data_IF_588090111629
#
_entry.id   IF_588090111629
#
_cell.length_a   1.000
_cell.length_b   1.000
_cell.length_c   1.000
_cell.angle_alpha   90.00
_cell.angle_beta   90.00
_cell.angle_gamma   90.00
#
_symmetry.space_group_name_H-M   'P 1'
#
loop_
_entity.id
_entity.type
_entity.pdbx_description
1 polymer ?
#
# COMPACT_ATOMS: atom_id res chain seq x y z
N UNK A 1 29.06 -5.12 -0.64
CA UNK A 1 27.90 -4.49 -0.32
C UNK A 1 28.20 -3.46 1.28
N UNK A 2 28.00 -1.93 1.39
CA UNK A 2 28.37 -1.70 2.51
C UNK A 2 27.21 -1.33 3.68
N UNK A 3 26.82 -1.40 4.42
CA UNK A 3 25.86 -0.48 5.54
C UNK A 3 25.04 0.76 4.87
N UNK A 4 25.76 1.70 4.67
CA UNK A 4 25.26 2.76 4.00
C UNK A 4 23.89 3.17 3.03
N UNK A 5 24.20 1.71 2.06
CA UNK A 5 22.34 2.20 0.98
C UNK A 5 21.84 1.54 1.77
N UNK A 6 21.53 0.30 2.69
CA UNK A 6 20.96 -0.07 3.47
C UNK A 6 20.04 0.78 4.39
N UNK A 7 20.99 1.22 5.05
CA UNK A 7 20.46 2.32 6.31
C UNK A 7 19.60 3.56 5.62
N UNK A 8 20.16 4.44 4.13
CA UNK A 8 19.44 5.42 3.26
C UNK A 8 18.22 4.72 2.92
N UNK A 9 18.14 3.76 2.60
CA UNK A 9 16.77 2.74 1.97
C UNK A 9 15.58 2.73 2.85
N UNK A 10 16.21 2.25 4.27
CA UNK A 10 15.28 2.58 5.17
C UNK A 10 14.48 3.55 5.62
N UNK A 11 15.40 4.82 5.43
CA UNK A 11 15.48 6.04 6.19
C UNK A 11 14.18 6.77 5.12
N UNK A 12 14.57 6.59 3.70
CA UNK A 12 13.89 7.17 2.76
C UNK A 12 12.15 7.09 2.52
N UNK A 13 12.56 5.29 2.89
CA UNK A 13 11.21 4.63 2.37
C UNK A 13 10.42 4.88 3.86
N UNK A 14 10.94 5.27 4.66
CA UNK A 14 10.41 5.40 6.31
C UNK A 14 9.45 6.40 6.57
N UNK A 15 10.48 7.80 6.14
CA UNK A 15 9.92 9.16 6.03
C UNK A 15 9.04 9.44 4.80
N UNK A 16 9.10 8.62 4.32
CA UNK A 16 8.45 8.65 2.82
C UNK A 16 6.80 8.23 3.08
N UNK A 17 6.91 7.00 3.83
CA UNK A 17 5.35 6.12 3.74
C UNK A 17 4.79 7.07 4.97
N UNK A 18 5.70 7.41 6.25
CA UNK A 18 4.72 8.49 7.40
C UNK A 18 4.40 9.81 6.90
N UNK A 19 5.35 10.58 5.86
CA UNK A 19 4.64 11.12 5.25
C UNK A 19 3.56 11.53 4.28
N UNK A 20 3.01 10.05 3.37
CA UNK A 20 2.00 9.93 2.74
C UNK A 20 1.38 9.63 3.73
N UNK A 21 0.88 8.45 4.58
CA UNK A 21 0.69 7.89 5.78
C UNK A 21 -0.53 9.20 6.31
N UNK A 22 -0.26 9.80 6.82
CA UNK A 22 -0.30 11.54 7.16
C UNK A 22 -1.62 11.95 6.28
N UNK A 23 -1.73 11.62 4.91
CA UNK A 23 -2.32 12.93 4.15
C UNK A 23 -3.89 12.63 4.43
N UNK A 24 -4.11 11.24 4.32
CA UNK A 24 -5.69 10.48 4.63
C UNK A 24 -6.04 11.30 5.93
N UNK A 25 -5.80 10.65 7.01
CA UNK A 25 -6.53 11.43 8.00
C UNK A 25 -6.78 13.23 8.03
N UNK A 26 -5.24 13.93 7.42
CA UNK A 26 -5.43 15.71 7.85
C UNK A 26 -6.68 16.00 6.61
N UNK A 27 -6.48 14.99 5.58
CA UNK A 27 -7.93 15.50 4.58
C UNK A 27 -9.38 15.10 5.63
N UNK A 28 -9.37 13.73 6.12
CA UNK A 28 -10.80 13.21 6.66
C UNK A 28 -11.32 13.92 7.47
N UNK A 29 -10.14 14.50 8.66
CA UNK A 29 -10.38 14.83 10.00
C UNK A 29 -9.87 16.75 10.20
N UNK A 30 -9.55 16.98 9.67
CA UNK A 30 -9.23 18.31 10.10
C UNK A 30 -9.76 19.62 9.43
N UNK A 31 -10.85 20.00 10.17
CA UNK A 31 -12.21 20.77 9.44
C UNK A 31 -11.46 22.31 9.13
N UNK A 32 -10.51 23.29 9.86
CA UNK A 32 -9.90 24.25 9.01
C UNK A 32 -9.15 23.42 7.91
N UNK A 33 -9.57 24.76 6.70
CA UNK A 33 -9.07 24.60 5.07
C UNK A 33 -7.55 24.67 5.53
N UNK A 34 -7.56 26.29 5.82
CA UNK A 34 -5.83 26.75 5.35
C UNK A 34 -4.95 25.54 6.00
N UNK A 35 -5.03 25.56 7.72
CA UNK A 35 -3.98 24.44 8.38
C UNK A 35 -4.05 23.38 7.96
N UNK A 36 -4.87 22.64 7.16
CA UNK A 36 -5.26 21.58 7.00
C UNK A 36 -4.44 21.40 5.24
N UNK A 37 -4.37 21.85 4.38
CA UNK A 37 -4.30 22.30 3.45
C UNK A 37 -2.32 22.01 3.62
N UNK A 38 -2.05 23.16 4.34
CA UNK A 38 -0.92 23.67 4.76
C UNK A 38 0.12 22.11 5.21
N UNK A 39 -0.68 21.73 6.35
CA UNK A 39 0.09 20.17 6.35
C UNK A 39 0.24 19.60 5.46
N UNK A 40 -0.81 19.20 4.79
CA UNK A 40 -0.78 18.01 3.49
C UNK A 40 0.42 18.77 2.80
N UNK A 41 0.18 20.01 2.27
CA UNK A 41 1.74 20.46 1.93
C UNK A 41 2.90 20.06 2.42
N UNK A 42 3.16 20.39 3.57
CA UNK A 42 4.12 19.91 4.17
C UNK A 42 4.92 18.91 4.23
N UNK A 43 3.53 17.51 4.27
CA UNK A 43 4.10 16.30 4.41
C UNK A 43 4.10 16.01 2.71
N UNK A 44 3.67 16.27 1.69
CA UNK A 44 3.95 15.82 -0.19
C UNK A 44 5.19 16.54 0.22
N UNK A 45 6.15 17.95 0.34
CA UNK A 45 6.99 18.07 0.35
C UNK A 45 8.15 17.56 1.02
N UNK A 46 7.65 17.06 2.20
CA UNK A 46 8.72 15.86 2.82
C UNK A 46 8.97 14.75 1.83
N UNK A 47 7.71 14.29 1.11
CA UNK A 47 8.31 13.27 0.45
C UNK A 47 8.83 13.31 -0.77
N UNK A 48 8.35 14.79 -1.26
CA UNK A 48 8.72 14.45 -2.34
C UNK A 48 10.66 15.27 -2.49
N UNK A 49 10.92 15.49 -1.01
CA UNK A 49 12.44 15.52 -0.64
C UNK A 49 12.87 13.80 -0.83
N UNK A 50 12.48 12.95 -0.21
CA UNK A 50 12.27 11.79 -0.09
C UNK A 50 12.93 11.41 -1.60
N UNK A 51 11.70 11.57 -2.31
CA UNK A 51 12.33 11.33 -3.61
C UNK A 51 13.43 11.78 -4.80
N UNK A 52 13.46 12.95 -4.02
CA UNK A 52 14.99 13.72 -4.52
C UNK A 52 16.16 13.29 -4.12
N UNK A 53 15.92 12.41 -2.44
CA UNK A 53 17.21 12.25 -1.73
C UNK A 53 17.75 11.21 -2.14
N UNK A 54 16.67 10.49 -3.16
CA UNK A 54 16.78 8.91 -3.58
C UNK A 54 17.53 9.21 -4.80
N UNK A 55 17.61 9.68 -5.92
CA UNK A 55 17.86 10.26 -6.88
C UNK A 55 19.65 11.21 -6.76
N UNK A 56 19.95 11.44 -5.52
CA UNK A 56 20.56 12.44 -5.04
C UNK A 56 21.76 11.03 -4.90
N UNK A 57 21.39 10.27 -3.73
CA UNK A 57 21.64 9.38 -3.25
C UNK A 57 22.76 8.05 -4.00
N UNK A 58 21.81 8.29 -5.70
CA UNK A 58 21.72 6.89 -6.49
C UNK A 58 23.41 7.65 -7.08
N UNK A 59 23.16 9.27 -7.58
CA UNK A 59 24.05 9.87 -8.58
C UNK A 59 25.81 9.70 -7.61
N UNK A 60 25.39 10.25 -6.24
CA UNK A 60 26.49 9.84 -5.15
C UNK A 60 27.23 8.47 -5.17
N UNK A 61 26.14 7.49 -5.68
CA UNK A 61 27.06 6.06 -5.10
C UNK A 61 27.61 5.30 -6.66
N UNK A 62 27.75 6.26 -7.30
CA UNK A 62 27.83 6.24 -8.96
C UNK A 62 27.13 5.54 -9.87
N UNK A 63 25.68 6.13 -9.88
CA UNK A 63 24.17 5.55 -10.50
C UNK A 63 23.96 4.15 -10.19
N UNK A 64 22.84 3.88 -11.50
CA UNK A 64 21.84 2.58 -10.91
C UNK A 64 23.08 1.37 -11.39
N UNK A 65 22.77 0.35 -10.90
CA UNK A 65 23.43 -1.35 -10.81
C UNK A 65 22.26 -1.83 -11.25
N UNK A 66 22.51 -2.79 -12.48
CA UNK A 66 21.73 -3.82 -12.58
C UNK A 66 21.51 -4.65 -11.41
N UNK A 67 19.99 -5.02 -11.34
CA UNK A 67 19.36 -6.23 -10.11
C UNK A 67 20.65 -7.53 -10.16
N UNK A 68 21.12 -7.14 -11.04
CA UNK A 68 21.89 -8.91 -10.92
C UNK A 68 22.94 -8.51 -10.38
N UNK A 69 23.85 -7.96 -11.49
CA UNK A 69 25.35 -7.44 -10.79
C UNK A 69 25.28 -7.17 -9.14
N UNK A 70 23.77 -6.46 -8.16
CA UNK A 70 24.12 -6.35 -7.01
C UNK A 70 23.88 -7.83 -5.93
N UNK A 71 23.18 -8.11 -6.45
CA UNK A 71 22.38 -10.41 -6.19
C UNK A 71 23.49 -11.22 -6.36
N UNK A 72 24.76 -10.53 -6.87
CA UNK A 72 25.85 -11.67 -7.10
C UNK A 72 26.86 -11.00 -6.14
N UNK A 73 27.29 -9.33 -6.53
CA UNK A 73 27.59 -8.99 -5.17
C UNK A 73 27.43 -9.28 -3.99
N UNK A 74 26.23 -9.26 -3.44
CA UNK A 74 25.95 -9.38 -2.35
C UNK A 74 26.64 -11.63 -1.70
N UNK A 75 26.26 -12.34 -2.58
CA UNK A 75 27.06 -13.61 -2.71
C UNK A 75 28.33 -13.99 -2.10
N UNK A 76 29.35 -13.10 -2.95
CA UNK A 76 30.85 -12.84 -3.22
C UNK A 76 31.37 -12.26 -2.01
N UNK A 77 30.49 -11.63 -0.99
CA UNK A 77 31.08 -10.94 0.22
C UNK A 77 31.37 -11.87 1.34
N UNK A 78 31.03 -13.17 1.49
CA UNK A 78 31.05 -14.19 2.56
C UNK A 78 31.97 -15.39 2.51
N UNK A 79 33.15 -15.06 1.56
CA UNK A 79 34.65 -15.75 1.81
C UNK A 79 35.20 -15.39 3.06
N UNK A 80 34.97 -15.94 4.30
CA UNK A 80 36.08 -16.32 5.00
C UNK A 80 36.84 -17.65 4.12
N UNK A 81 37.75 -17.30 4.67
CA UNK A 81 39.17 -18.31 3.82
C UNK A 81 38.74 -20.10 2.99
N UNK A 82 39.30 -20.47 2.38
CA UNK A 82 39.30 -21.77 1.70
C UNK A 82 39.68 -22.91 2.74
N UNK A 83 39.64 -22.62 3.90
CA UNK A 83 39.69 -23.74 5.02
C UNK A 83 39.20 -23.59 6.30
N UNK A 84 37.40 -23.42 6.11
CA UNK A 84 36.41 -23.33 6.56
C UNK A 84 36.22 -25.12 6.58
N UNK A 85 36.27 -26.10 7.51
CA UNK A 85 36.00 -27.50 7.59
C UNK A 85 34.80 -27.24 7.49
N UNK A 86 34.63 -28.52 6.52
CA UNK A 86 32.79 -28.41 5.90
C UNK A 86 31.64 -28.92 7.57
N UNK A 87 30.49 -27.87 7.85
CA UNK A 87 30.05 -28.05 8.94
C UNK A 87 29.34 -29.42 9.01
N UNK A 88 29.59 -29.84 10.27
CA UNK A 88 28.98 -31.34 10.23
C UNK A 88 27.58 -30.97 10.97
N UNK A 89 26.55 -29.84 10.87
CA UNK A 89 25.53 -29.62 10.92
C UNK A 89 24.31 -28.69 10.50
N UNK A 90 23.04 -28.07 10.71
CA UNK A 90 22.54 -27.40 10.46
C UNK A 90 22.56 -26.08 11.83
N UNK A 91 22.75 -24.82 11.16
CA UNK A 91 22.80 -23.94 12.17
C UNK A 91 21.35 -23.35 12.95
N UNK A 92 21.28 -23.12 14.28
CA UNK A 92 20.43 -23.02 15.34
C UNK A 92 19.94 -21.52 15.35
N UNK A 93 20.78 -20.18 14.80
CA UNK A 93 20.27 -19.15 14.67
C UNK A 93 20.85 -19.13 13.74
N UNK A 94 19.57 -18.06 12.71
CA UNK A 94 19.35 -17.89 11.42
C UNK A 94 19.35 -16.23 11.61
N UNK A 95 19.89 -15.76 10.34
CA UNK A 95 19.49 -14.16 10.29
C UNK A 95 18.15 -13.85 10.00
N UNK A 96 17.41 -12.95 10.72
CA UNK A 96 16.19 -12.52 10.96
C UNK A 96 15.48 -11.95 9.44
N UNK A 97 14.63 -12.74 8.78
CA UNK A 97 13.90 -12.00 7.44
C UNK A 97 12.38 -10.71 7.90
N UNK A 98 12.99 -10.42 9.22
CA UNK A 98 11.75 -9.33 9.61
C UNK A 98 12.16 -7.95 8.75
N UNK A 99 13.06 -7.47 8.11
CA UNK A 99 13.62 -6.49 7.56
C UNK A 99 12.71 -6.87 5.89
N UNK A 100 12.91 -7.99 5.48
CA UNK A 100 11.87 -8.21 4.03
C UNK A 100 10.93 -8.42 4.22
N UNK A 101 10.03 -9.15 5.20
CA UNK A 101 8.52 -8.80 5.59
C UNK A 101 8.05 -7.15 5.57
N UNK A 102 8.96 -6.68 6.98
CA UNK A 102 8.53 -5.25 6.85
C UNK A 102 8.63 -4.36 5.35
N UNK A 103 9.72 -4.36 4.72
CA UNK A 103 9.67 -3.77 3.30
C UNK A 103 8.41 -4.07 2.46
N UNK A 104 8.12 -5.51 2.63
CA UNK A 104 6.99 -6.12 1.53
C UNK A 104 5.50 -5.50 1.96
N UNK A 105 5.61 -5.28 3.27
CA UNK A 105 4.40 -4.65 3.98
C UNK A 105 4.41 -3.65 3.95
N UNK A 106 5.02 -2.65 4.06
CA UNK A 106 5.48 -1.19 3.49
C UNK A 106 4.98 -0.57 2.44
N UNK A 107 5.19 -2.00 1.37
CA UNK A 107 5.05 -2.17 -0.06
C UNK A 107 3.35 -1.89 -0.21
N UNK A 108 2.94 -2.84 0.16
CA UNK A 108 1.52 -3.54 0.05
C UNK A 108 0.10 -2.21 0.82
N UNK A 109 0.73 -1.89 1.99
CA UNK A 109 0.38 -0.53 2.83
C UNK A 109 0.33 0.74 1.96
N UNK A 110 1.42 1.03 1.55
CA UNK A 110 2.29 2.48 0.87
C UNK A 110 1.02 2.41 -0.39
N UNK A 111 1.04 1.35 -1.42
CA UNK A 111 0.24 1.28 -2.51
C UNK A 111 -1.39 2.03 -2.47
N UNK A 112 -2.00 0.71 -1.95
CA UNK A 112 -3.12 0.95 -0.91
C UNK A 112 -3.59 2.00 0.07
N UNK A 113 -2.77 2.72 0.60
CA UNK A 113 -3.03 4.00 1.22
C UNK A 113 -2.95 4.73 -0.19
N UNK A 114 -1.77 5.34 -0.64
CA UNK A 114 -1.84 6.10 -1.86
C UNK A 114 -3.50 6.36 -2.70
N UNK A 115 -3.77 4.74 -3.15
CA UNK A 115 -5.10 4.78 -3.91
C UNK A 115 -6.25 5.15 -3.43
N UNK A 116 -6.40 4.80 -1.95
CA UNK A 116 -7.67 5.57 -1.07
C UNK A 116 -7.37 6.89 -0.62
N UNK A 117 -5.98 7.30 -0.69
CA UNK A 117 -6.15 9.08 -0.40
C UNK A 117 -5.96 9.74 -1.75
N UNK A 118 -6.13 9.39 -3.14
CA UNK A 118 -6.30 9.95 -3.78
C UNK A 118 -7.45 10.08 -4.84
N UNK A 119 -8.32 8.71 -3.96
CA UNK A 119 -9.69 8.80 -4.27
C UNK A 119 -10.82 9.93 -3.61
N UNK A 120 -10.37 9.66 -1.89
CA UNK A 120 -10.54 10.91 -0.86
C UNK A 120 -10.35 12.10 -1.27
N UNK A 121 -9.08 12.77 -1.81
CA UNK A 121 -8.84 14.19 -2.68
C UNK A 121 -9.82 14.09 -3.65
N UNK A 122 -9.80 13.46 -4.95
CA UNK A 122 -10.61 13.71 -5.52
C UNK A 122 -12.65 14.09 -5.44
N UNK A 123 -12.75 13.34 -4.57
CA UNK A 123 -14.50 12.91 -4.04
C UNK A 123 -14.59 13.98 -3.39
N UNK A 124 -13.86 14.50 -2.43
CA UNK A 124 -13.72 15.09 -1.48
C UNK A 124 -13.56 17.23 -1.72
N UNK A 125 -14.57 17.97 -1.15
CA UNK A 125 -14.13 19.31 -1.45
C UNK A 125 -13.03 20.07 -0.74
N UNK A 126 -12.31 20.50 -1.29
CA UNK A 126 -10.87 21.10 -0.52
C UNK A 126 -11.42 22.37 0.22
N UNK A 127 -12.53 23.41 -0.14
CA UNK A 127 -12.75 24.68 0.38
C UNK A 127 -14.13 24.50 0.52
N UNK A 128 -14.90 25.36 1.63
CA UNK A 128 -16.31 25.60 1.89
C UNK A 128 -16.27 27.10 0.19
N UNK A 129 -17.80 26.56 -0.52
CA UNK A 129 -17.85 27.56 -1.24
C UNK A 129 -17.94 28.85 -0.68
N UNK A 130 -17.23 30.04 -1.51
CA UNK A 130 -17.19 31.62 -1.17
C UNK A 130 -18.61 31.94 -0.47
N UNK A 131 -19.39 31.66 -1.24
CA UNK A 131 -20.78 32.33 -0.16
C UNK A 131 -21.35 31.76 1.13
N UNK A 132 -20.66 30.54 0.89
CA UNK A 132 -20.84 29.85 2.60
C UNK A 132 -20.42 30.20 3.66
N UNK A 133 -18.63 30.33 3.01
CA UNK A 133 -17.49 30.91 4.03
C UNK A 133 -18.27 32.59 4.15
N UNK A 134 -18.91 33.22 3.71
CA UNK A 134 -19.30 34.76 3.91
C UNK A 134 -20.43 34.64 4.36
N UNK A 135 -21.46 33.87 3.87
CA UNK A 135 -22.38 33.60 5.23
C UNK A 135 -22.38 33.08 6.59
N UNK A 136 -21.02 32.32 6.79
CA UNK A 136 -20.64 31.52 7.82
C UNK A 136 -20.26 32.32 8.92
N UNK A 137 -19.13 33.39 8.25
CA UNK A 137 -17.85 34.42 9.16
C UNK A 137 -18.89 35.57 9.42
N UNK A 138 -20.43 35.54 8.80
CA UNK A 138 -21.41 36.74 9.50
C UNK A 138 -22.21 36.01 10.79
N UNK A 139 -22.00 34.74 10.76
CA UNK A 139 -22.45 33.92 11.86
C UNK A 139 -24.03 33.50 10.86
N UNK A 140 -23.67 32.32 10.47
CA UNK A 140 -24.83 31.54 9.75
C UNK A 140 -25.83 30.63 10.62
N UNK A 141 -26.83 30.51 10.11
CA UNK A 141 -28.08 30.10 11.05
C UNK A 141 -28.80 29.32 10.04
N UNK A 142 -29.40 28.36 10.30
CA UNK A 142 -30.49 27.11 9.67
C UNK A 142 -31.78 27.91 9.60
N UNK A 143 -33.02 28.46 9.16
CA UNK A 143 -33.93 28.76 8.87
C UNK A 143 -35.03 28.58 8.13
N UNK A 144 -36.11 27.90 8.80
CA UNK A 144 -37.54 27.81 7.47
C UNK A 144 -38.12 29.15 7.08
N UNK A 145 -37.11 29.82 5.93
CA UNK A 145 -38.04 30.63 5.31
C UNK A 145 -39.41 30.38 4.40
N UNK A 146 -40.11 31.88 4.58
CA UNK A 146 -41.64 31.27 3.51
C UNK A 146 -41.29 31.30 2.16
N UNK A 147 -41.29 30.74 1.19
CA UNK A 147 -41.44 31.55 -0.53
C UNK A 147 -42.12 32.30 -0.70
N UNK A 148 -41.62 32.92 -1.16
CA UNK A 148 -42.09 34.11 -2.25
C UNK A 148 -42.68 34.31 -3.03
N UNK A 149 -41.82 33.59 -4.22
CA UNK A 149 -41.50 32.67 -5.37
C UNK A 149 -41.23 32.01 -5.61
N UNK A 150 -41.85 30.79 -6.97
CA UNK A 150 -41.50 29.86 -6.98
C UNK A 150 -41.11 29.95 -8.41
N UNK A 151 -40.13 29.31 -9.16
CA UNK A 151 -40.07 29.34 -11.02
C UNK A 151 -38.95 28.06 -11.36
N UNK A 152 -39.24 27.46 -12.52
CA UNK A 152 -38.13 26.84 -12.97
C UNK A 152 -38.50 25.16 -12.12
N UNK A 153 -39.20 24.79 -11.68
CA UNK A 153 -39.86 23.80 -11.45
C UNK A 153 -39.29 22.41 -12.27
N UNK A 154 -38.69 21.66 -12.34
CA UNK A 154 -38.17 20.61 -12.79
C UNK A 154 -38.48 19.32 -11.47
N UNK A 155 -39.20 18.29 -12.27
CA UNK A 155 -39.28 16.97 -11.53
C UNK A 155 -38.44 16.42 -12.25
N UNK A 156 -37.37 15.48 -11.12
CA UNK A 156 -36.67 14.53 -11.44
C UNK A 156 -36.87 12.90 -10.88
N UNK A 157 -36.97 11.99 -11.64
CA UNK A 157 -37.74 10.54 -11.68
C UNK A 157 -36.79 9.67 -11.81
N UNK A 158 -35.76 10.00 -10.85
CA UNK A 158 -34.18 9.15 -11.09
C UNK A 158 -34.76 7.43 -11.11
N UNK A 159 -34.43 6.92 -12.23
CA UNK A 159 -34.26 5.01 -12.38
C UNK A 159 -34.25 4.32 -10.70
N UNK A 160 -33.52 4.81 -10.12
CA UNK A 160 -33.54 4.31 -8.66
C UNK A 160 -33.28 5.85 -7.77
N UNK A 161 -34.12 5.79 -6.96
CA UNK A 161 -34.16 6.60 -5.85
C UNK A 161 -35.82 7.67 -5.84
N UNK A 162 -36.21 8.52 -5.05
CA UNK A 162 -37.19 8.90 -4.99
C UNK A 162 -37.56 9.99 -5.92
N UNK A 163 -38.26 10.64 -6.59
CA UNK A 163 -38.76 11.75 -7.22
C UNK A 163 -38.12 12.74 -6.21
N UNK A 164 -37.76 13.94 -6.98
CA UNK A 164 -37.49 15.02 -6.03
C UNK A 164 -37.39 16.17 -7.28
N UNK A 165 -38.18 17.08 -6.61
CA UNK A 165 -37.98 18.86 -7.40
C UNK A 165 -36.48 19.38 -7.66
N UNK A 166 -36.30 20.18 -8.58
CA UNK A 166 -35.35 20.91 -8.55
C UNK A 166 -36.24 22.51 -8.79
N UNK A 167 -35.68 23.78 -8.34
CA UNK A 167 -36.72 24.64 -8.69
C UNK A 167 -35.71 26.19 -8.21
N UNK A 168 -36.19 27.29 -8.99
CA UNK A 168 -35.58 28.21 -8.23
C UNK A 168 -36.54 29.07 -7.46
N UNK A 169 -36.30 29.33 -6.40
CA UNK A 169 -37.17 29.73 -5.40
C UNK A 169 -36.51 31.25 -4.76
N UNK A 170 -37.40 32.35 -5.08
CA UNK A 170 -37.14 33.31 -4.05
C UNK A 170 -37.84 33.45 -2.75
N UNK A 171 -37.32 33.80 -1.35
CA UNK A 171 -37.08 33.29 -0.54
C UNK A 171 -37.03 34.66 0.59
N UNK A 172 -37.67 35.10 1.39
CA UNK A 172 -37.99 35.94 2.76
C UNK A 172 -37.31 35.93 3.79
N UNK A 173 -36.04 36.84 3.89
CA UNK A 173 -34.78 36.41 4.76
C UNK A 173 -35.10 37.27 5.56
N UNK A 174 -35.55 36.88 7.45
CA UNK A 174 -35.87 37.91 8.78
C UNK A 174 -34.26 38.00 9.26
N UNK A 175 -34.18 39.52 9.28
CA UNK A 175 -32.67 39.81 9.93
C UNK A 175 -33.48 39.79 11.67
N UNK A 176 -32.23 39.40 12.21
CA UNK A 176 -31.89 39.58 13.61
C UNK A 176 -32.47 40.82 14.71
N UNK A 177 -32.52 41.88 13.62
CA UNK A 177 -32.55 43.21 15.09
C UNK A 177 -33.81 43.84 14.67
N UNK A 178 -35.20 43.34 13.46
CA UNK A 178 -35.79 44.15 13.42
C UNK A 178 -35.92 44.78 11.87
N UNK A 179 -34.82 44.71 11.32
CA UNK A 179 -34.72 45.47 10.15
C UNK A 179 -35.64 45.03 8.89
N UNK A 180 -35.43 45.69 7.89
CA UNK A 180 -37.04 45.36 6.43
C UNK A 180 -36.28 43.99 6.12
N UNK A 181 -36.92 42.95 5.61
CA UNK A 181 -37.16 41.69 5.41
C UNK A 181 -36.00 41.78 3.86
N UNK A 182 -35.12 41.03 3.51
CA UNK A 182 -34.52 41.10 2.32
C UNK A 182 -34.62 39.59 1.68
N UNK A 183 -34.58 39.52 0.02
CA UNK A 183 -35.31 38.90 -0.40
C UNK A 183 -34.06 37.77 -1.32
N UNK A 184 -34.21 36.77 -1.45
CA UNK A 184 -32.86 35.88 -1.69
C UNK A 184 -33.42 34.99 -2.28
N UNK A 185 -32.57 34.96 -4.08
CA UNK A 185 -32.60 33.13 -4.58
C UNK A 185 -31.98 32.47 -4.22
N UNK A 186 -32.71 31.28 -4.41
CA UNK A 186 -32.08 29.84 -3.92
C UNK A 186 -32.70 29.00 -4.94
N UNK A 187 -31.59 27.23 -4.96
CA UNK A 187 -32.08 26.26 -5.69
C UNK A 187 -32.53 25.54 -4.89
N UNK A 188 -33.58 25.29 -4.39
CA UNK A 188 -33.63 23.93 -3.58
C UNK A 188 -34.27 22.82 -3.64
N UNK A 189 -33.77 21.66 -3.81
CA UNK A 189 -34.29 20.96 -4.22
C UNK A 189 -34.90 20.09 -3.03
N UNK A 190 -36.36 19.64 -3.46
CA UNK A 190 -37.31 19.13 -2.47
C UNK A 190 -38.11 18.14 -2.91
N UNK A 191 -38.04 16.87 -2.39
CA UNK A 191 -38.94 15.68 -2.42
C UNK A 191 -40.50 15.76 -2.59
N UNK A 192 -41.44 17.17 -2.43
CA UNK A 192 -42.61 17.74 -2.57
C UNK A 192 -42.77 18.80 -3.38
N UNK A 193 -43.19 18.68 -4.30
CA UNK A 193 -43.28 19.84 -5.37
C UNK A 193 -43.40 21.43 -4.35
N UNK A 194 -42.29 22.39 -5.12
CA UNK A 194 -42.42 23.81 -4.01
C UNK A 194 -43.69 24.68 -4.47
N UNK A 195 -44.38 25.16 -3.16
CA UNK A 195 -45.37 26.22 -3.44
C UNK A 195 -45.25 27.52 -2.71
N UNK A 196 -45.65 28.57 -3.31
CA UNK A 196 -45.57 29.86 -2.97
C UNK A 196 -46.25 29.77 -1.59
N UNK A 197 -45.46 30.48 -0.77
CA UNK A 197 -46.23 30.51 0.59
C UNK A 197 -45.71 29.08 1.82
N UNK A 198 -45.30 28.39 0.91
CA UNK A 198 -44.63 27.18 1.65
C UNK A 198 -43.39 27.51 2.43
N UNK A 199 -42.85 26.54 2.93
CA UNK A 199 -41.31 27.14 3.51
C UNK A 199 -40.53 25.70 3.38
N UNK A 200 -39.14 26.84 3.34
CA UNK A 200 -37.98 26.00 2.45
C UNK A 200 -36.86 26.31 3.49
N UNK A 201 -35.78 25.42 4.14
CA UNK A 201 -35.08 25.37 5.23
C UNK A 201 -33.67 25.89 4.02
N UNK A 202 -33.14 26.66 4.84
CA UNK A 202 -31.68 27.11 4.22
C UNK A 202 -30.94 27.90 5.10
N UNK A 203 -29.85 27.84 4.97
CA UNK A 203 -28.71 28.45 5.37
C UNK A 203 -28.59 29.85 5.13
N UNK A 204 -28.30 30.75 5.96
CA UNK A 204 -28.07 32.18 5.53
C UNK A 204 -27.56 33.19 6.90
N UNK A 205 -27.31 34.45 6.86
CA UNK A 205 -26.57 34.63 8.25
C UNK A 205 -27.58 36.15 8.36
N UNK A 206 -28.43 35.90 9.91
CA UNK A 206 -29.14 36.87 10.10
C UNK A 206 -28.73 37.87 10.27
N UNK A 207 -27.56 38.55 10.94
CA UNK A 207 -26.72 39.66 11.10
C UNK A 207 -26.62 40.45 9.81
N UNK A 208 -26.65 39.77 8.52
CA UNK A 208 -26.12 40.09 7.10
C UNK A 208 -27.14 39.47 6.28
N UNK A 209 -28.23 39.67 6.02
CA UNK A 209 -29.30 38.69 5.17
C UNK A 209 -28.96 39.45 3.84
N UNK A 210 -27.88 40.66 3.29
CA UNK A 210 -27.91 40.76 1.52
C UNK A 210 -26.93 39.74 1.33
N UNK A 211 -26.43 38.97 2.21
CA UNK A 211 -24.93 37.84 1.50
C UNK A 211 -26.02 36.80 0.75
N UNK A 212 -27.63 36.36 1.02
CA UNK A 212 -28.15 35.69 0.22
C UNK A 212 -28.35 34.35 1.42
N UNK A 213 -28.63 33.69 0.77
CA UNK A 213 -28.68 32.02 1.60
C UNK A 213 -28.53 30.96 0.41
N UNK A 214 -28.41 29.73 1.13
CA UNK A 214 -27.81 28.69 0.69
C UNK A 214 -29.24 27.64 0.46
N UNK A 215 -29.73 27.09 -0.31
CA UNK A 215 -31.23 26.11 0.04
C UNK A 215 -30.60 24.72 0.89
N UNK A 216 -31.03 24.40 2.29
CA UNK A 216 -30.39 23.31 2.48
C UNK A 216 -30.71 23.39 3.98
N UNK A 217 -30.86 21.75 5.23
CA UNK A 217 -30.81 21.77 5.87
C UNK A 217 -29.26 21.90 7.16
N UNK A 218 -29.69 20.76 8.27
CA UNK A 218 -28.39 20.70 8.92
C UNK A 218 -27.77 19.53 8.20
N UNK A 219 -28.83 18.53 7.76
CA UNK A 219 -28.43 17.36 7.66
C UNK A 219 -27.51 17.56 6.27
N UNK A 220 -28.06 18.31 5.40
CA UNK A 220 -27.27 18.56 3.98
C UNK A 220 -26.33 19.75 4.02
N UNK A 221 -25.89 20.80 4.53
CA UNK A 221 -24.62 21.56 4.78
C UNK A 221 -24.45 21.60 5.98
N UNK A 222 -24.75 21.29 7.17
CA UNK A 222 -23.58 20.80 8.09
C UNK A 222 -22.19 20.88 8.40
N UNK A 223 -22.17 19.36 7.49
CA UNK A 223 -20.77 18.86 7.21
C UNK A 223 -19.84 19.89 6.42
N UNK A 224 -20.79 20.92 5.07
CA UNK A 224 -19.84 21.44 4.96
C UNK A 224 -19.52 22.60 5.60
N UNK A 225 -20.93 23.03 6.67
CA UNK A 225 -20.17 24.41 6.90
C UNK A 225 -19.37 24.65 8.23
N UNK A 226 -19.09 23.07 8.85
CA UNK A 226 -18.63 22.77 10.00
C UNK A 226 -16.96 22.66 8.73
N UNK A 227 -16.98 22.60 7.50
CA UNK A 227 -15.71 22.46 6.85
C UNK A 227 -15.11 21.26 6.82
N UNK A 228 -15.83 20.42 6.98
CA UNK A 228 -15.39 19.03 6.51
C UNK A 228 -15.36 18.79 5.11
N UNK A 229 -14.38 17.75 4.24
CA UNK A 229 -14.03 17.32 2.82
C UNK A 229 -15.00 16.80 2.19
N UNK A 230 -15.57 16.22 3.23
CA UNK A 230 -16.58 15.35 2.89
C UNK A 230 -18.08 14.68 4.35
N UNK A 231 -18.74 14.23 3.32
CA UNK A 231 -19.91 14.27 4.25
C UNK A 231 -19.81 12.69 5.37
N UNK A 232 -20.40 12.87 6.59
CA UNK A 232 -19.94 12.18 7.46
C UNK A 232 -19.92 10.71 6.88
N UNK A 233 -20.91 10.21 6.45
CA UNK A 233 -20.90 8.55 5.65
C UNK A 233 -20.00 8.52 4.35
N UNK A 234 -19.60 9.18 3.72
CA UNK A 234 -18.35 8.93 2.65
C UNK A 234 -17.26 8.97 3.43
N UNK A 235 -16.60 10.19 4.24
CA UNK A 235 -15.81 9.59 5.09
C UNK A 235 -15.76 8.77 5.93
N UNK A 236 -16.89 7.88 6.46
CA UNK A 236 -16.53 6.21 7.01
C UNK A 236 -16.36 5.47 6.34
N UNK A 237 -17.00 5.36 5.06
CA UNK A 237 -16.67 4.57 3.64
C UNK A 237 -15.10 4.46 3.78
N UNK A 238 -14.62 5.60 3.06
CA UNK A 238 -13.55 5.77 2.85
C UNK A 238 -12.22 5.41 4.06
N UNK A 239 -12.52 5.54 5.50
CA UNK A 239 -11.84 5.03 6.31
C UNK A 239 -12.05 3.37 6.34
N UNK A 240 -13.04 3.09 6.04
CA UNK A 240 -13.02 1.48 6.32
C UNK A 240 -12.75 1.00 4.97
N UNK A 241 -12.87 1.32 4.01
CA UNK A 241 -11.86 0.80 2.82
C UNK A 241 -10.17 1.17 2.76
N UNK A 242 -9.71 2.01 3.74
CA UNK A 242 -8.31 1.97 4.17
C UNK A 242 -8.06 0.72 4.80
N UNK A 243 -9.02 0.93 6.02
CA UNK A 243 -8.56 -0.14 6.91
C UNK A 243 -8.58 -1.88 6.56
N UNK A 244 -9.51 -2.23 5.58
CA UNK A 244 -10.01 -2.90 4.77
C UNK A 244 -8.68 -3.48 4.17
N UNK A 245 -8.05 -2.38 3.29
CA UNK A 245 -6.89 -2.64 2.52
C UNK A 245 -5.84 -2.47 3.29
N UNK A 246 -5.43 -2.05 4.44
CA UNK A 246 -4.41 -2.85 5.83
C UNK A 246 -4.42 -3.90 5.86
N UNK A 247 -6.13 -4.33 6.27
CA UNK A 247 -5.70 -5.93 6.42
C UNK A 247 -5.57 -6.55 5.06
N UNK A 248 -6.01 -6.50 4.28
CA UNK A 248 -5.69 -7.19 3.02
C UNK A 248 -4.17 -7.82 2.57
N UNK A 249 -3.85 -6.23 3.02
CA UNK A 249 -1.84 -6.20 2.56
C UNK A 249 -1.25 -7.30 3.46
N UNK A 250 -1.60 -7.37 4.58
CA UNK A 250 -1.36 -8.16 6.01
C UNK A 250 -1.53 -9.98 5.24
N UNK A 251 -2.85 -9.76 4.91
CA UNK A 251 -3.27 -11.12 4.69
C UNK A 251 -2.26 -11.70 3.08
N UNK A 252 -2.24 -10.78 2.13
CA UNK A 252 -1.37 -10.77 1.15
C UNK A 252 0.36 -11.47 1.60
N UNK A 253 0.75 -10.60 2.58
CA UNK A 253 2.42 -10.72 3.22
C UNK A 253 2.23 -12.31 3.77
N UNK A 254 1.25 -12.68 4.31
CA UNK A 254 0.61 -14.01 5.32
C UNK A 254 0.45 -15.01 4.14
N UNK A 255 -0.33 -14.96 2.90
CA UNK A 255 0.21 -16.09 1.89
C UNK A 255 1.77 -16.04 0.88
N UNK A 256 2.01 -14.68 0.95
CA UNK A 256 2.98 -14.98 -0.12
C UNK A 256 4.54 -15.12 0.51
N UNK A 257 4.63 -14.70 1.71
CA UNK A 257 5.91 -14.84 2.66
C UNK A 257 5.94 -15.67 3.58
N UNK A 258 5.08 -16.03 4.27
CA UNK A 258 4.40 -16.45 5.83
C UNK A 258 4.87 -15.72 6.73
N UNK A 259 4.21 -15.70 8.13
CA UNK A 259 4.77 -14.76 9.56
C UNK A 259 6.00 -14.80 10.56
N UNK A 260 6.33 -16.33 10.13
CA UNK A 260 7.53 -16.67 10.63
C UNK A 260 8.81 -15.99 10.18
N UNK A 261 9.75 -15.72 11.19
CA UNK A 261 10.70 -14.72 11.06
C UNK A 261 12.23 -15.73 11.34
N UNK A 262 12.04 -16.52 11.21
CA UNK A 262 13.25 -17.52 11.36
C UNK A 262 14.07 -17.22 12.14
N UNK A 263 14.35 -16.68 12.97
CA UNK A 263 15.13 -15.75 14.22
C UNK A 263 16.06 -17.18 14.66
N UNK A 264 15.56 -18.27 15.40
CA UNK A 264 16.26 -19.38 15.78
C UNK A 264 15.00 -19.95 15.41
N UNK A 265 15.78 -21.70 15.11
CA UNK A 265 15.67 -22.83 14.88
C UNK A 265 15.17 -23.70 15.84
N UNK A 266 13.87 -24.41 16.18
CA UNK A 266 13.22 -24.89 17.13
C UNK A 266 13.36 -26.32 17.10
N UNK A 267 12.23 -26.87 17.82
CA UNK A 267 12.15 -28.58 17.63
C UNK A 267 11.30 -28.96 17.03
N UNK A 268 10.46 -27.92 16.42
CA UNK A 268 9.55 -28.50 14.93
C UNK A 268 9.83 -28.57 13.49
N UNK A 269 11.55 -28.20 13.56
CA UNK A 269 12.33 -27.77 12.34
C UNK A 269 12.86 -29.22 12.03
N UNK A 270 13.20 -29.29 10.85
CA UNK A 270 13.93 -30.44 9.96
C UNK A 270 14.47 -29.27 9.16
N UNK A 271 16.01 -30.11 8.84
CA UNK A 271 16.54 -29.55 8.04
C UNK A 271 17.37 -31.00 7.15
N UNK A 272 17.56 -31.05 5.81
CA UNK A 272 18.22 -31.77 5.20
C UNK A 272 19.01 -31.21 4.23
N UNK A 273 20.06 -32.09 3.85
CA UNK A 273 21.53 -31.61 3.65
C UNK A 273 21.29 -31.89 1.53
N UNK A 274 21.65 -31.13 0.70
CA UNK A 274 21.24 -31.56 -0.66
C UNK A 274 22.57 -30.59 -1.79
N UNK A 275 22.35 -31.04 -2.71
CA UNK A 275 23.07 -30.37 -3.74
C UNK A 275 22.11 -29.68 -4.40
N UNK A 276 22.72 -27.82 -4.85
CA UNK A 276 22.12 -26.92 -5.75
C UNK A 276 22.57 -27.44 -6.78
N UNK A 277 21.16 -27.35 -7.98
CA UNK A 277 21.68 -27.80 -9.08
C UNK A 277 21.69 -26.72 -9.81
N UNK A 278 20.49 -25.45 -9.25
CA UNK A 278 20.48 -23.98 -10.29
C UNK A 278 19.17 -23.97 -9.97
N UNK A 279 18.78 -22.81 -10.86
CA UNK A 279 16.94 -22.17 -11.34
C UNK A 279 16.66 -23.01 -11.76
N UNK A 280 15.04 -23.68 -11.69
CA UNK A 280 14.13 -24.38 -12.41
C UNK A 280 13.29 -23.77 -12.34
N UNK A 281 12.21 -24.41 -12.79
CA UNK A 281 10.74 -23.34 -12.74
C UNK A 281 9.83 -24.59 -12.44
N UNK A 282 8.75 -24.73 -11.16
CA UNK A 282 7.96 -25.70 -10.84
C UNK A 282 6.77 -25.63 -11.24
N UNK A 283 5.85 -26.12 -11.93
CA UNK A 283 4.64 -26.17 -12.88
C UNK A 283 3.75 -26.88 -12.09
N UNK A 284 2.57 -26.41 -11.59
CA UNK A 284 1.25 -26.94 -11.39
C UNK A 284 -0.11 -26.29 -12.11
N UNK A 285 -0.82 -26.83 -12.76
CA UNK A 285 -1.57 -26.66 -14.25
C UNK A 285 -0.63 -25.58 -14.94
N UNK A 286 -1.50 -24.69 -15.19
CA UNK A 286 -0.68 -23.62 -15.88
C UNK A 286 -0.18 -22.45 -15.42
N UNK A 287 0.49 -23.06 -14.31
CA UNK A 287 1.13 -21.55 -13.00
C UNK A 287 2.62 -22.44 -13.36
N UNK A 288 3.58 -21.70 -13.84
CA UNK A 288 5.28 -21.72 -13.38
C UNK A 288 5.47 -20.78 -12.50
N UNK A 289 6.50 -21.71 -11.21
CA UNK A 289 6.74 -20.11 -10.36
C UNK A 289 8.23 -20.72 -10.49
N UNK A 290 9.21 -19.63 -10.55
CA UNK A 290 10.39 -20.24 -10.25
C UNK A 290 10.99 -20.32 -9.05
N UNK A 291 11.86 -21.06 -8.96
CA UNK A 291 12.34 -22.11 -7.99
C UNK A 291 14.14 -21.99 -7.78
N UNK A 292 14.48 -23.19 -7.11
CA UNK A 292 15.65 -23.17 -6.60
C UNK A 292 16.20 -24.77 -6.31
N UNK A 293 16.52 -25.40 -7.76
CA UNK A 293 16.50 -27.08 -7.24
C UNK A 293 17.46 -27.63 -6.67
N UNK A 294 16.85 -28.18 -5.40
CA UNK A 294 17.81 -29.06 -4.75
C UNK A 294 17.62 -30.46 -4.62
N UNK A 295 18.81 -31.19 -4.62
CA UNK A 295 18.78 -32.58 -4.87
C UNK A 295 19.38 -33.32 -3.67
N UNK A 296 19.03 -34.01 -2.79
CA UNK A 296 19.61 -34.89 -1.66
C UNK A 296 20.20 -35.98 -1.90
N UNK A 297 20.67 -36.01 -1.03
CA UNK A 297 21.57 -37.65 -1.72
C UNK A 297 21.19 -39.15 -1.56
N UNK A 298 20.23 -38.94 -1.61
CA UNK A 298 19.01 -39.73 -2.06
C UNK A 298 18.06 -39.97 -3.06
N UNK A 299 18.83 -38.97 -4.45
CA UNK A 299 18.26 -38.29 -5.34
C UNK A 299 17.01 -37.77 -5.27
N UNK A 300 16.44 -37.03 -4.51
CA UNK A 300 14.73 -36.68 -4.17
C UNK A 300 15.22 -34.89 -4.58
N UNK A 301 14.23 -34.65 -5.24
CA UNK A 301 14.35 -33.27 -5.52
C UNK A 301 13.59 -32.24 -4.66
N UNK A 302 14.03 -31.08 -4.74
CA UNK A 302 13.03 -30.00 -3.40
C UNK A 302 12.84 -28.80 -4.19
N UNK A 303 12.09 -28.40 -4.42
CA UNK A 303 11.89 -26.93 -4.88
C UNK A 303 11.53 -26.13 -4.18
N UNK A 304 12.55 -25.17 -3.86
CA UNK A 304 12.78 -23.79 -2.93
C UNK A 304 12.11 -22.72 -3.42
N UNK A 305 11.15 -22.51 -3.15
CA UNK A 305 10.35 -21.08 -4.16
C UNK A 305 11.50 -19.77 -3.07
N UNK A 306 11.83 -19.38 -4.04
CA UNK A 306 12.39 -17.77 -3.82
C UNK A 306 12.23 -16.68 -5.20
N UNK A 307 12.26 -15.58 -4.57
CA UNK A 307 11.78 -14.61 -5.84
C UNK A 307 13.14 -14.22 -6.49
N UNK A 308 13.72 -15.30 -7.32
CA UNK A 308 14.93 -15.25 -7.62
C UNK A 308 14.86 -15.96 -9.17
N UNK A 309 15.47 -14.93 -10.16
CA UNK A 309 15.49 -15.71 -11.32
C UNK A 309 17.15 -16.12 -11.34
N UNK A 310 17.54 -16.81 -12.33
CA UNK A 310 18.55 -17.91 -12.90
C UNK A 310 19.67 -16.83 -13.48
N UNK A 311 19.64 -15.01 -13.51
CA UNK A 311 20.84 -14.77 -13.46
C UNK A 311 21.01 -13.62 -12.68
N UNK A 312 20.05 -13.34 -11.34
CA UNK A 312 20.28 -13.26 -10.04
C UNK A 312 21.62 -14.07 -9.05
N UNK A 313 21.62 -15.16 -9.64
CA UNK A 313 22.43 -16.46 -8.79
C UNK A 313 23.61 -16.64 -9.36
N UNK A 314 24.85 -16.36 -8.72
CA UNK A 314 26.19 -16.67 -9.23
C UNK A 314 26.37 -18.20 -9.82
N UNK A 315 27.10 -18.26 -10.99
CA UNK A 315 27.22 -19.77 -11.53
C UNK A 315 28.34 -20.18 -10.37
N UNK A 316 29.11 -20.15 -9.85
CA UNK A 316 29.89 -20.63 -8.55
C UNK A 316 29.21 -21.40 -7.31
N UNK A 317 27.73 -20.85 -7.39
CA UNK A 317 26.79 -21.35 -6.31
C UNK A 317 26.27 -23.03 -6.64
N UNK A 318 26.37 -23.34 -8.06
CA UNK A 318 25.80 -24.13 -8.66
C UNK A 318 27.13 -25.61 -8.33
N UNK A 319 25.86 -26.47 -7.82
CA UNK A 319 26.91 -27.93 -7.60
C UNK A 319 27.59 -27.93 -6.39
N UNK A 320 27.09 -26.39 -5.45
CA UNK A 320 27.65 -26.78 -3.76
C UNK A 320 26.71 -27.20 -3.33
N UNK A 321 27.31 -27.95 -2.27
CA UNK A 321 26.53 -28.44 -0.89
C UNK A 321 25.50 -27.47 0.14
N UNK A 322 24.14 -27.74 0.67
CA UNK A 322 23.31 -26.84 1.04
C UNK A 322 22.84 -26.87 2.10
N UNK A 323 22.47 -26.51 3.40
CA UNK A 323 21.29 -26.98 4.35
C UNK A 323 19.76 -25.92 3.93
N UNK A 324 19.06 -26.90 3.76
CA UNK A 324 17.52 -26.94 3.28
C UNK A 324 16.99 -26.65 5.09
N UNK A 325 16.29 -25.77 5.40
CA UNK A 325 15.84 -25.86 6.83
C UNK A 325 14.68 -25.41 6.73
N UNK A 326 13.27 -26.33 7.10
CA UNK A 326 12.33 -26.00 6.64
C UNK A 326 11.06 -25.84 8.32
N UNK A 327 10.38 -25.50 8.41
CA UNK A 327 9.30 -26.03 9.33
C UNK A 327 8.00 -27.09 9.01
N UNK A 328 8.43 -28.34 9.89
CA UNK A 328 7.39 -29.60 9.75
C UNK A 328 6.18 -29.37 10.00
N UNK A 329 5.73 -28.56 11.09
CA UNK A 329 4.75 -28.11 11.34
C UNK A 329 3.12 -27.14 11.02
N UNK A 330 3.91 -26.12 9.92
CA UNK A 330 3.21 -25.34 8.97
C UNK A 330 2.76 -25.81 7.88
N UNK A 331 1.89 -25.67 6.83
CA UNK A 331 1.28 -26.89 5.95
C UNK A 331 1.17 -28.09 5.24
N UNK A 332 1.32 -28.75 6.92
CA UNK A 332 0.72 -30.29 6.98
C UNK A 332 -0.93 -30.43 7.22
N UNK A 333 -1.63 -29.30 7.66
CA UNK A 333 -2.92 -28.72 8.33
C UNK A 333 -3.36 -28.40 6.80
N UNK A 334 -3.96 -29.34 6.00
CA UNK A 334 -4.60 -28.66 4.51
C UNK A 334 -6.03 -27.46 4.67
N UNK A 335 -5.77 -26.77 6.00
CA UNK A 335 -7.13 -25.67 6.24
C UNK A 335 -7.38 -25.02 5.24
N UNK A 336 -8.46 -24.37 5.03
CA UNK A 336 -8.61 -23.23 3.77
C UNK A 336 -7.87 -22.35 3.24
N UNK A 337 -7.01 -22.05 4.26
CA UNK A 337 -5.88 -20.87 4.67
C UNK A 337 -4.36 -21.38 4.49
N UNK A 338 -3.85 -22.55 4.11
CA UNK A 338 -2.75 -23.02 4.24
C UNK A 338 -2.25 -23.16 2.66
N UNK A 339 -1.86 -21.90 2.30
CA UNK A 339 -0.96 -22.15 0.96
C UNK A 339 -0.17 -23.67 0.86
N UNK A 340 -0.39 -24.15 -0.07
CA UNK A 340 0.75 -25.30 0.10
C UNK A 340 1.74 -25.46 -0.39
N UNK A 341 2.37 -24.98 0.76
CA UNK A 341 4.21 -24.30 0.79
C UNK A 341 4.64 -23.76 2.39
N UNK A 342 5.20 -24.86 2.77
CA UNK A 342 5.59 -24.00 4.63
C UNK A 342 6.78 -23.03 4.35
N UNK A 343 7.24 -22.61 5.25
CA UNK A 343 8.36 -21.66 5.00
C UNK A 343 9.54 -22.03 5.25
N UNK A 344 10.89 -21.67 4.82
CA UNK A 344 12.38 -22.43 4.71
C UNK A 344 12.80 -21.45 4.14
N UNK A 345 14.12 -22.03 4.95
CA UNK A 345 15.35 -21.51 4.46
C UNK A 345 17.04 -22.04 3.51
N UNK A 346 17.39 -21.80 3.22
CA UNK A 346 18.42 -22.06 2.47
C UNK A 346 20.02 -21.37 3.03
N UNK A 347 20.79 -22.52 3.52
CA UNK A 347 22.05 -21.84 4.51
C UNK A 347 23.38 -22.21 3.33
N UNK A 348 24.07 -21.81 2.87
CA UNK A 348 25.38 -22.18 2.68
C UNK A 348 26.47 -22.56 3.49
N UNK A 349 27.25 -23.45 2.84
CA UNK A 349 28.69 -23.62 3.82
C UNK A 349 29.58 -22.53 3.71
N UNK A 350 29.05 -21.44 2.43
CA UNK A 350 30.19 -20.43 2.31
C UNK A 350 29.36 -18.99 3.49
N UNK A 351 28.54 -19.90 4.55
CA UNK A 351 27.75 -18.41 5.51
C UNK A 351 26.55 -17.59 5.11
N UNK A 352 26.39 -17.60 3.88
CA UNK A 352 25.07 -16.94 3.60
C UNK A 352 23.86 -17.65 3.64
N UNK A 353 22.74 -17.18 4.18
CA UNK A 353 21.10 -17.44 4.19
C UNK A 353 20.12 -16.78 3.29
N UNK A 354 19.52 -17.68 2.69
CA UNK A 354 18.56 -17.00 1.75
C UNK A 354 17.30 -18.01 2.72
N UNK A 355 15.94 -17.13 2.33
CA UNK A 355 15.05 -17.53 2.93
C UNK A 355 13.89 -17.16 1.87
N UNK A 356 12.69 -18.46 1.70
CA UNK A 356 11.57 -18.54 1.06
C UNK A 356 10.69 -19.62 1.49
N UNK A 357 10.37 -20.16 0.59
CA UNK A 357 8.89 -21.08 0.81
C UNK A 357 9.40 -22.57 0.11
N UNK A 358 9.13 -23.74 1.11
CA UNK A 358 9.19 -24.74 0.73
C UNK A 358 7.68 -25.46 -0.16
N UNK A 359 7.48 -26.35 -1.16
CA UNK A 359 6.29 -26.88 -1.27
C UNK A 359 5.96 -28.31 -0.07
N UNK A 360 4.76 -27.75 0.27
CA UNK A 360 4.29 -29.03 1.19
C UNK A 360 4.17 -30.20 1.08
N UNK A 361 4.29 -30.89 -0.66
CA UNK A 361 4.46 -31.79 -1.18
C UNK A 361 6.21 -32.64 -0.75
N UNK A 362 6.92 -31.34 -1.13
CA UNK A 362 8.07 -31.49 -0.90
C UNK A 362 8.74 -31.74 -0.01
N UNK A 363 8.35 -30.98 1.05
CA UNK A 363 8.47 -31.14 2.84
C UNK A 363 7.81 -32.10 3.51
N UNK A 364 6.58 -32.74 3.05
CA UNK A 364 6.35 -34.11 3.29
C UNK A 364 7.50 -35.15 2.62
N UNK A 365 7.69 -34.93 1.51
CA UNK A 365 8.99 -36.34 1.05
C UNK A 365 9.88 -35.91 1.64
N UNK A 366 10.43 -34.82 1.84
CA UNK A 366 12.12 -34.50 2.62
C UNK A 366 11.44 -34.69 3.82
N UNK A 367 11.03 -35.05 5.04
CA UNK A 367 10.26 -35.32 6.12
C UNK A 367 11.28 -36.38 6.47
N UNK A 368 10.68 -37.78 5.96
CA UNK A 368 11.70 -39.19 5.55
C UNK A 368 13.12 -39.30 5.60
N UNK A 369 13.65 -37.99 5.31
CA UNK A 369 15.23 -38.09 5.17
C UNK A 369 15.42 -37.43 6.63
N UNK A 370 14.80 -35.53 6.52
CA UNK A 370 15.45 -34.74 7.22
C UNK A 370 15.34 -35.24 8.53
N UNK A 371 16.71 -34.40 9.18
CA UNK A 371 17.06 -34.49 10.72
C UNK A 371 16.42 -33.63 11.28
N UNK A 372 15.57 -33.49 12.77
CA UNK A 372 15.72 -32.61 13.46
C UNK A 372 16.76 -31.37 13.75
N UNK A 373 16.38 -30.09 13.56
CA UNK A 373 17.33 -29.01 13.77
C UNK A 373 18.24 -29.57 15.14
N UNK A 374 17.42 -29.14 15.99
CA UNK A 374 17.72 -29.69 17.76
C UNK A 374 18.54 -30.71 17.79
N UNK A 375 18.10 -31.81 17.22
CA UNK A 375 19.52 -33.09 17.79
C UNK A 375 20.72 -32.85 16.48
N UNK A 376 20.22 -32.17 15.36
CA UNK A 376 21.97 -32.46 14.45
C UNK A 376 22.87 -31.15 14.81
N UNK A 377 22.25 -30.13 15.65
CA UNK A 377 22.81 -28.84 15.91
C UNK A 377 23.19 -28.87 17.23
N UNK A 378 23.02 -29.94 18.17
CA UNK A 378 23.93 -30.44 19.30
C UNK A 378 25.48 -30.71 18.41
N UNK A 379 25.97 -31.22 17.21
CA UNK A 379 27.06 -31.74 16.96
C UNK A 379 28.03 -30.55 16.28
N UNK A 380 27.27 -29.15 16.26
CA UNK A 380 27.92 -28.31 15.71
C UNK A 380 28.95 -27.29 17.41
N UNK A 381 30.30 -26.76 16.46
CA UNK A 381 30.99 -25.86 17.46
C UNK A 381 30.57 -24.96 17.16
N UNK A 382 31.88 -23.86 17.51
CA UNK A 382 31.25 -22.56 17.89
C UNK A 382 30.28 -21.79 16.60
N UNK A 383 29.33 -20.57 17.22
CA UNK A 383 28.42 -19.94 16.55
C UNK A 383 29.01 -19.32 15.14
N UNK A 384 29.24 -19.41 14.44
CA UNK A 384 29.25 -19.19 12.75
C UNK A 384 28.68 -17.63 12.70
N UNK A 385 29.41 -16.46 11.99
CA UNK A 385 28.51 -15.32 11.31
C UNK A 385 27.89 -15.81 10.45
N UNK A 386 26.73 -15.86 10.33
CA UNK A 386 25.89 -15.84 9.06
C UNK A 386 25.07 -14.57 8.21
N UNK A 387 25.38 -14.50 7.35
CA UNK A 387 24.76 -13.58 6.60
C UNK A 387 23.54 -13.44 5.53
N UNK A 388 22.52 -12.61 5.88
CA UNK A 388 21.15 -12.73 5.15
C UNK A 388 21.57 -12.71 4.00
N UNK A 389 21.19 -12.78 2.94
CA UNK A 389 21.35 -12.78 1.28
C UNK A 389 19.64 -11.62 1.47
N UNK A 390 20.07 -10.31 1.13
CA UNK A 390 18.63 -9.88 0.73
C UNK A 390 19.08 -8.92 -0.10
N UNK A 391 19.15 -8.98 -0.75
CA UNK A 391 19.91 -7.88 -1.98
C UNK A 391 18.39 -6.56 -2.74
N UNK A 392 17.29 -7.20 -1.94
CA UNK A 392 16.24 -6.53 -2.05
C UNK A 392 16.87 -5.15 -1.03
N UNK A 393 17.36 -5.21 0.40
CA UNK A 393 17.84 -4.20 0.84
C UNK A 393 18.12 -2.95 0.36
N UNK A 394 19.05 -3.22 -0.91
CA UNK A 394 19.67 -2.03 -1.36
C UNK A 394 18.97 -1.51 -2.54
N UNK A 395 17.48 -1.51 -2.17
CA UNK A 395 16.76 -1.09 -3.21
C UNK A 395 17.29 0.16 -4.15
N UNK A 396 17.85 1.46 -3.27
CA UNK A 396 18.41 2.39 -3.82
C UNK A 396 19.25 2.75 -4.81
N UNK A 397 19.83 1.02 -5.17
CA UNK A 397 21.23 1.00 -6.26
C UNK A 397 20.30 0.70 -7.52
N UNK A 398 18.95 0.04 -7.41
CA UNK A 398 18.58 -0.53 -8.69
C UNK A 398 17.25 0.27 -9.04
N UNK A 399 17.01 1.14 -8.77
CA UNK A 399 15.10 1.43 -8.94
C UNK A 399 15.85 2.61 -10.40
N UNK A 400 14.58 2.57 -11.43
CA UNK A 400 14.91 2.99 -12.50
C UNK A 400 14.88 4.80 -11.87
N UNK A 401 15.17 5.46 -13.00
CA UNK A 401 15.01 6.85 -12.69
C UNK A 401 13.92 7.32 -13.26
N UNK A 402 12.93 6.11 -13.41
CA UNK A 402 11.48 6.84 -13.76
C UNK A 402 10.34 6.94 -12.52
N UNK A 403 11.18 5.84 -11.37
CA UNK A 403 10.59 5.99 -10.27
C UNK A 403 10.04 7.83 -9.57
N UNK A 404 11.83 7.88 -9.35
CA UNK A 404 11.25 9.18 -8.30
C UNK A 404 10.64 10.05 -9.36
N UNK A 405 10.59 10.02 -10.55
CA UNK A 405 9.55 10.77 -11.93
C UNK A 405 8.28 10.63 -11.41
N UNK A 406 7.80 9.40 -11.47
CA UNK A 406 6.19 8.86 -11.13
C UNK A 406 5.91 9.43 -10.06
N UNK A 407 6.64 9.43 -8.77
CA UNK A 407 6.63 9.78 -7.66
C UNK A 407 6.49 11.43 -7.50
N UNK A 408 7.24 12.35 -8.17
CA UNK A 408 7.03 13.41 -8.61
C UNK A 408 5.33 13.48 -9.02
N UNK A 409 5.27 13.22 -10.18
CA UNK A 409 4.02 13.14 -10.55
C UNK A 409 2.78 12.63 -9.66
N UNK A 410 2.99 11.90 -8.85
CA UNK A 410 2.33 11.39 -8.41
C UNK A 410 1.71 12.69 -6.87
N UNK A 411 3.01 13.23 -6.56
CA UNK A 411 2.68 14.13 -5.27
C UNK A 411 2.42 15.17 -6.01
N UNK A 412 2.52 15.70 -7.36
CA UNK A 412 2.38 16.82 -7.65
C UNK A 412 0.90 16.57 -7.79
N UNK A 413 -0.01 15.74 -8.60
CA UNK A 413 -1.46 15.41 -8.55
C UNK A 413 -1.88 15.30 -6.73
N UNK A 414 -1.87 14.99 -6.12
CA UNK A 414 -2.32 15.31 -4.64
C UNK A 414 -2.15 16.33 -4.12
N UNK A 415 -0.97 16.94 -4.54
CA UNK A 415 -0.82 18.63 -3.64
C UNK A 415 -1.77 19.58 -5.02
N UNK A 416 -2.03 19.02 -6.28
CA UNK A 416 -3.12 20.24 -7.19
C UNK A 416 -4.32 19.91 -6.38
N UNK A 417 -4.78 18.34 -6.00
CA UNK A 417 -6.10 18.32 -5.32
C UNK A 417 -6.48 18.82 -4.40
N UNK A 418 -4.81 19.08 -3.28
CA UNK A 418 -5.79 20.43 -2.08
C UNK A 418 -6.41 21.59 -2.17
N UNK A 419 -5.87 22.10 -3.78
CA UNK A 419 -6.60 23.23 -4.40
C UNK A 419 -7.95 22.77 -4.71
N UNK A 420 -8.57 23.92 -4.68
CA UNK A 420 -10.30 24.44 -5.78
C UNK A 420 -9.84 24.19 -7.13
N UNK A 421 -10.03 22.84 -7.76
CA UNK A 421 -10.50 22.95 -9.06
C UNK A 421 -11.31 22.63 -9.72
N UNK A 422 -12.07 22.99 -10.53
CA UNK A 422 -13.18 23.00 -11.49
C UNK A 422 -13.51 21.51 -12.18
N UNK A 423 -14.37 20.68 -11.73
CA UNK A 423 -15.23 19.48 -12.19
C UNK A 423 -14.74 18.59 -12.34
N UNK A 424 -14.26 18.61 -13.91
CA UNK A 424 -13.69 17.64 -14.88
C UNK A 424 -11.76 17.66 -14.57
N UNK A 425 -11.34 19.03 -14.38
CA UNK A 425 -9.86 18.83 -14.21
C UNK A 425 -9.92 18.04 -12.90
N UNK A 426 -10.72 17.97 -11.40
CA UNK A 426 -10.18 17.59 -10.70
C UNK A 426 -10.27 15.86 -10.75
N UNK A 427 -10.76 15.33 -11.58
CA UNK A 427 -10.87 14.37 -12.33
C UNK A 427 -10.23 13.64 -12.98
N UNK A 428 -9.35 14.09 -14.16
CA UNK A 428 -8.41 14.52 -14.46
C UNK A 428 -7.15 14.26 -14.00
N UNK A 429 -6.76 15.00 -12.79
CA UNK A 429 -5.85 14.56 -12.06
C UNK A 429 -5.76 13.64 -11.15
N UNK A 430 -7.42 13.47 -10.77
CA UNK A 430 -7.04 12.25 -9.98
C UNK A 430 -6.85 11.02 -10.69
N UNK A 431 -7.15 10.64 -11.76
CA UNK A 431 -6.85 9.51 -12.56
C UNK A 431 -5.57 10.04 -13.14
N UNK A 432 -4.83 10.72 -13.41
CA UNK A 432 -3.24 10.88 -14.04
C UNK A 432 -2.34 9.78 -12.19
N UNK A 433 -3.03 10.53 -11.44
CA UNK A 433 -2.42 10.28 -10.09
C UNK A 433 -2.43 8.59 -10.15
N UNK A 434 -3.67 8.33 -10.31
CA UNK A 434 -3.83 6.70 -9.94
C UNK A 434 -3.27 6.18 -11.13
N UNK A 435 -2.70 6.20 -11.98
CA UNK A 435 -2.01 5.63 -13.33
C UNK A 435 -0.38 5.83 -13.04
N UNK A 436 -0.06 7.04 -12.46
CA UNK A 436 1.31 7.32 -12.42
C UNK A 436 1.27 6.25 -10.82
N UNK A 437 0.68 6.52 -9.81
CA UNK A 437 0.47 5.56 -8.84
C UNK A 437 0.65 3.98 -8.79
N UNK A 438 -0.26 3.52 -9.66
CA UNK A 438 -0.08 2.23 -10.74
C UNK A 438 1.47 2.15 -11.10
N UNK A 439 1.39 2.90 -11.91
CA UNK A 439 2.98 2.61 -12.82
C UNK A 439 4.02 2.49 -11.94
N UNK A 440 4.37 3.70 -10.76
CA UNK A 440 5.33 3.43 -9.83
C UNK A 440 5.23 2.12 -9.15
N UNK A 441 3.78 1.81 -8.52
CA UNK A 441 3.74 -0.05 -8.53
C UNK A 441 4.34 -0.89 -9.29
N UNK A 442 4.27 -0.67 -10.41
CA UNK A 442 4.73 -1.47 -11.73
C UNK A 442 5.94 -1.66 -12.00
N UNK A 443 6.35 -0.40 -11.86
CA UNK A 443 7.66 -0.48 -12.04
C UNK A 443 8.80 -0.74 -11.22
N UNK A 444 8.46 -0.73 -9.61
CA UNK A 444 9.12 -0.80 -7.78
C UNK A 444 8.92 -3.03 -8.19
N UNK A 445 7.43 -3.47 -8.54
CA UNK A 445 7.44 -4.38 -8.87
C UNK A 445 8.01 -5.40 -9.71
N UNK A 446 8.33 -4.69 -11.07
CA UNK A 446 8.80 -5.16 -12.40
C UNK A 446 10.80 -5.10 -11.56
N UNK A 447 11.02 -3.67 -10.99
CA UNK A 447 12.45 -4.26 -10.30
C UNK A 447 11.82 -5.83 -9.42
N UNK A 448 12.61 -6.56 -9.52
CA UNK A 448 12.59 -8.06 -9.42
C UNK A 448 11.62 -8.33 -8.35
N UNK A 449 10.08 -7.91 -8.31
CA UNK A 449 9.42 -8.18 -7.15
C UNK A 449 7.83 -8.30 -7.71
N UNK A 450 7.76 -8.56 -8.77
CA UNK A 450 7.25 -10.69 -8.56
C UNK A 450 7.01 -11.68 -9.53
N UNK A 451 6.91 -13.26 -8.77
CA UNK A 451 6.55 -14.32 -9.79
C UNK A 451 5.23 -14.75 -9.14
N UNK A 452 4.73 -14.45 -7.62
CA UNK A 452 4.17 -14.99 -6.89
C UNK A 452 2.76 -13.99 -7.04
N UNK A 453 2.57 -12.82 -7.20
CA UNK A 453 1.45 -11.90 -7.32
C UNK A 453 0.98 -11.66 -8.90
N UNK A 454 1.81 -12.28 -10.08
CA UNK A 454 1.09 -12.37 -10.77
C UNK A 454 0.47 -13.95 -11.12
N UNK A 455 0.75 -14.79 -10.44
CA UNK A 455 0.51 -15.98 -10.33
C UNK A 455 -0.99 -15.89 -9.64
N UNK A 456 -1.21 -15.18 -8.54
CA UNK A 456 -2.13 -15.21 -7.55
C UNK A 456 -3.27 -14.42 -8.36
N UNK A 457 -2.86 -13.35 -8.82
CA UNK A 457 -3.85 -12.20 -9.39
C UNK A 457 -4.23 -13.12 -10.85
N UNK A 458 -3.76 -14.12 -11.31
CA UNK A 458 -4.26 -14.37 -12.98
C UNK A 458 -4.85 -15.80 -12.78
N UNK A 459 -4.73 -16.70 -11.43
CA UNK A 459 -5.44 -17.74 -11.22
C UNK A 459 -6.78 -17.34 -10.89
N UNK A 460 -7.07 -16.78 -12.47
CA UNK A 460 -9.24 -16.97 -12.45
C UNK A 460 -9.25 -18.50 -13.34
N UNK A 461 -10.35 -18.86 -12.71
CA UNK A 461 -10.97 -20.39 -13.24
C UNK A 461 -11.51 -20.14 -14.65
N UNK A 462 -10.40 -20.78 -15.37
CA UNK A 462 -11.51 -21.55 -16.29
C UNK A 462 -11.53 -23.11 -16.17
N UNK A 463 -12.40 -23.72 -15.63
CA UNK A 463 -12.75 -25.26 -16.03
C UNK A 463 -13.81 -25.31 -17.01
N UNK A 464 -13.74 -25.56 -18.15
CA UNK A 464 -14.85 -26.42 -19.26
C UNK A 464 -14.63 -27.70 -18.91
N UNK A 465 -15.95 -28.04 -18.10
CA UNK A 465 -16.47 -29.66 -18.44
C UNK A 465 -18.03 -29.30 -18.31
#
# INVERSE_FOLDING_TARGET
MGVAPRRAGAGFGALGLAALTAVLPLWLFWPDPQPRRTAILVALGCALVCAGGIAVFQRAAGGRRPYAEISVAEFSGATDGPDAAEPDGPPRVLPSRRGAQARCLAWYLGVCTVLVTLFALVTGAPQRPEQMQRIADAGAEFAAVPIAKVGDVELHDPSKGHDYYTSTAVVRLAPKAGGRPVTATVHPVTPDRPRTGGKVSVLYAPTRPGLGALAGDERSLGDELDGATMGTGPAWIVGIAWAAGIVLSVVCLAHCHGFRSFSRLGRADMAVRGKYLGPDFWRRGDSEQPCLKIVTGSARTAHFLATVLADHVPASVTGQYLWLCWDARQGADGGRFSGGATPAALVSDDGWVMHGMLKADDAQMMAAEGVAVEKAAERNGEPRALRLWDPHSVWLLYVPPAVPLLAAVLIGCAALLTFDLTGIWRWVIGITGAVAGLALGHQAMNAPYPSVVRAALFSKGTDPA
#
